data_IF_167441031368
#
_entry.id   IF_167441031368
#
_cell.length_a   1.000
_cell.length_b   1.000
_cell.length_c   1.000
_cell.angle_alpha   90.00
_cell.angle_beta   90.00
_cell.angle_gamma   90.00
#
_symmetry.space_group_name_H-M   'P 1'
#
loop_
_entity.id
_entity.type
_entity.pdbx_description
1 polymer ?
#
# COMPACT_ATOMS: atom_id res chain seq x y z
N UNK A 1 17.73 10.81 -4.99
CA UNK A 1 17.42 9.65 -4.33
C UNK A 1 15.73 9.89 -3.87
N UNK A 2 15.11 8.65 -4.57
CA UNK A 2 13.31 8.48 -3.98
C UNK A 2 13.47 7.71 -2.68
N UNK A 3 13.60 9.16 -1.55
CA UNK A 3 13.39 8.50 -0.24
C UNK A 3 11.58 7.90 -0.60
N UNK A 4 11.33 6.11 -0.68
CA UNK A 4 10.21 5.78 -0.33
C UNK A 4 9.70 6.57 0.97
N UNK A 5 8.47 7.82 0.53
CA UNK A 5 7.84 8.07 1.18
C UNK A 5 6.29 7.22 1.04
N UNK A 6 6.11 5.84 1.88
CA UNK A 6 4.81 5.30 1.87
C UNK A 6 3.49 5.97 1.90
N UNK A 7 3.64 7.59 1.86
CA UNK A 7 2.64 8.58 2.13
C UNK A 7 2.00 8.57 0.50
N UNK A 8 1.69 7.55 0.02
CA UNK A 8 0.76 7.79 -1.42
C UNK A 8 -0.74 8.56 -0.47
N UNK A 9 -0.66 9.58 -1.34
CA UNK A 9 -1.90 10.43 -0.47
C UNK A 9 -3.23 10.02 -1.43
N UNK A 10 -4.06 9.38 -1.66
CA UNK A 10 -5.56 9.18 -2.12
C UNK A 10 -6.44 10.49 -2.45
N UNK A 11 -6.22 10.50 -3.26
CA UNK A 11 -7.13 12.07 -3.71
C UNK A 11 -8.59 11.59 -3.96
N UNK A 12 -9.51 11.69 -3.14
CA UNK A 12 -10.69 11.41 -3.40
C UNK A 12 -11.40 12.77 -2.36
N UNK A 13 -12.13 13.30 -3.57
CA UNK A 13 -12.70 14.85 -3.19
C UNK A 13 -13.74 15.24 -2.05
N UNK A 14 -13.57 14.37 -1.14
CA UNK A 14 -14.91 14.66 -0.07
C UNK A 14 -14.35 14.80 1.18
N UNK A 15 -13.36 14.38 2.02
CA UNK A 15 -12.90 14.28 3.22
C UNK A 15 -12.00 13.98 3.76
N UNK A 16 -10.87 13.38 3.15
CA UNK A 16 -9.40 13.33 3.78
C UNK A 16 -7.80 13.69 2.74
N UNK A 17 -8.34 14.44 1.68
CA UNK A 17 -7.25 14.73 1.09
C UNK A 17 -7.79 15.48 -0.32
N UNK A 18 -6.95 16.80 -0.45
CA UNK A 18 -7.37 17.83 -1.60
C UNK A 18 -5.95 17.72 -2.77
N UNK A 19 -6.65 17.33 -3.85
CA UNK A 19 -5.48 17.42 -5.07
C UNK A 19 -4.57 18.91 -4.84
N UNK A 20 -5.05 19.77 -4.84
CA UNK A 20 -4.26 21.33 -5.24
C UNK A 20 -3.38 20.44 -3.67
N UNK A 21 -4.01 21.11 -2.44
CA UNK A 21 -2.67 21.01 -1.37
C UNK A 21 -2.14 19.59 -1.76
N UNK A 22 -2.57 18.37 -2.00
CA UNK A 22 -1.37 17.94 -2.72
C UNK A 22 -0.21 17.84 -3.83
N UNK A 23 -0.95 18.89 -4.36
CA UNK A 23 0.34 19.14 -5.76
C UNK A 23 1.15 19.95 -4.66
N UNK A 24 0.44 20.82 -4.24
CA UNK A 24 1.53 22.39 -3.34
C UNK A 24 2.44 21.33 -2.93
N UNK A 25 1.77 20.27 -1.31
CA UNK A 25 2.95 19.46 -0.96
C UNK A 25 4.07 18.87 -1.77
N UNK A 26 3.64 17.78 -2.93
CA UNK A 26 4.80 17.32 -3.77
C UNK A 26 5.32 18.69 -4.42
N UNK A 27 4.99 19.74 -4.65
CA UNK A 27 6.16 20.75 -5.15
C UNK A 27 7.24 21.14 -4.33
N UNK A 28 6.36 21.45 -3.28
CA UNK A 28 7.52 21.88 -2.04
C UNK A 28 8.13 20.98 -1.20
N UNK A 29 8.43 19.48 -1.28
CA UNK A 29 9.21 18.60 -0.98
C UNK A 29 10.08 18.18 -2.48
N UNK A 30 9.82 18.24 -3.51
CA UNK A 30 10.06 18.02 -4.45
C UNK A 30 9.85 16.75 -4.79
N UNK A 31 8.56 15.99 -4.68
CA UNK A 31 8.24 15.23 -5.28
C UNK A 31 7.16 15.17 -6.66
N UNK A 32 7.73 13.41 -7.01
CA UNK A 32 6.40 13.45 -8.38
C UNK A 32 4.84 13.33 -7.76
N UNK A 33 4.00 13.79 -8.07
CA UNK A 33 2.36 13.60 -7.66
C UNK A 33 2.13 12.18 -8.71
N UNK A 34 1.83 11.12 -8.54
CA UNK A 34 0.96 10.16 -9.17
C UNK A 34 -0.80 10.30 -8.11
N UNK A 35 -1.75 10.95 -8.67
CA UNK A 35 -2.53 10.83 -8.74
C UNK A 35 -3.96 10.00 -9.72
N UNK A 36 -4.46 9.34 -8.84
CA UNK A 36 -5.67 8.83 -9.25
C UNK A 36 -6.43 8.37 -8.51
N UNK A 37 -8.14 7.77 -8.84
CA UNK A 37 -9.20 7.38 -8.27
C UNK A 37 -9.47 5.68 -7.98
N UNK A 38 -9.47 5.41 -6.52
CA UNK A 38 -9.60 4.01 -6.63
C UNK A 38 -10.93 3.54 -6.06
N UNK A 39 -11.19 2.52 -6.04
CA UNK A 39 -13.19 2.37 -5.60
C UNK A 39 -12.52 0.49 -5.24
N UNK A 40 -13.70 -0.05 -4.54
CA UNK A 40 -13.72 -0.87 -4.06
C UNK A 40 -15.32 -1.66 -4.07
N UNK A 41 -15.32 -3.11 -4.42
CA UNK A 41 -16.70 -3.44 -4.66
C UNK A 41 -17.61 -3.83 -2.72
N UNK A 42 -18.34 -3.63 -2.65
CA UNK A 42 -18.80 -3.93 -1.34
C UNK A 42 -20.83 -3.78 -1.53
N UNK A 43 -20.61 -5.49 -1.49
CA UNK A 43 -21.80 -5.78 -2.28
C UNK A 43 -22.00 -5.47 -3.71
N UNK A 44 -23.24 -5.19 -4.04
CA UNK A 44 -23.81 -4.56 -5.36
C UNK A 44 -23.20 -2.87 -5.81
N UNK A 45 -22.63 -2.39 -5.05
CA UNK A 45 -21.63 -0.94 -4.68
C UNK A 45 -20.26 -0.98 -5.39
N UNK A 46 -19.70 0.10 -6.03
CA UNK A 46 -18.64 0.37 -6.61
C UNK A 46 -18.06 1.45 -5.55
N UNK A 47 -17.87 1.24 -4.19
CA UNK A 47 -17.72 2.32 -3.58
C UNK A 47 -15.86 3.04 -3.46
N UNK A 48 -16.32 4.29 -2.79
CA UNK A 48 -14.37 4.70 -3.04
C UNK A 48 -13.78 3.99 -2.14
N UNK A 49 -12.07 4.07 -2.18
CA UNK A 49 -11.04 3.68 -1.32
C UNK A 49 -10.72 4.89 -0.43
N UNK A 50 -10.79 4.90 0.76
CA UNK A 50 -10.46 6.50 1.07
C UNK A 50 -9.33 6.72 1.84
N UNK A 51 -8.48 5.66 1.63
CA UNK A 51 -7.33 5.33 1.55
C UNK A 51 -6.47 4.72 0.93
N UNK A 52 -5.34 4.87 0.92
CA UNK A 52 -4.40 3.98 -0.07
C UNK A 52 -3.78 2.54 0.36
N UNK A 53 -3.97 3.01 1.38
CA UNK A 53 -3.39 1.38 2.63
C UNK A 53 -4.18 0.66 2.58
N UNK A 54 -5.59 0.60 1.96
CA UNK A 54 -6.55 -0.91 1.63
C UNK A 54 -5.83 -1.38 0.73
N UNK A 55 -5.74 -0.61 -0.45
CA UNK A 55 -5.52 -1.39 -1.71
C UNK A 55 -4.15 -1.72 -2.52
N UNK A 56 -2.78 -0.93 -1.59
CA UNK A 56 -1.35 -0.93 -1.83
C UNK A 56 -0.42 -0.58 -0.61
N UNK A 57 0.60 -1.12 -0.74
CA UNK A 57 2.21 -0.91 0.00
C UNK A 57 3.14 -1.00 -0.56
N UNK A 58 4.10 0.37 -0.53
CA UNK A 58 5.01 0.57 -1.06
C UNK A 58 6.64 0.38 -0.16
N UNK A 59 7.33 -0.72 -1.07
CA UNK A 59 8.07 -1.25 -0.34
C UNK A 59 9.45 -0.82 -0.47
N UNK A 60 10.75 -0.83 -0.46
CA UNK A 60 12.22 -0.50 -0.95
C UNK A 60 11.99 -0.72 -2.67
N UNK A 61 12.22 -2.11 -2.73
CA UNK A 61 12.27 -3.09 -4.08
C UNK A 61 10.87 -3.28 -4.73
N UNK A 62 9.69 -3.11 -3.97
CA UNK A 62 8.71 -3.49 -5.00
C UNK A 62 7.54 -2.66 -4.09
N UNK A 63 6.30 -2.92 -5.07
CA UNK A 63 5.40 -2.22 -4.82
C UNK A 63 3.84 -3.39 -5.04
N UNK A 64 3.23 -4.01 -3.52
CA UNK A 64 2.19 -4.89 -3.51
C UNK A 64 0.64 -3.82 -3.93
N UNK A 65 0.37 -3.89 -5.00
CA UNK A 65 -1.36 -2.55 -5.52
C UNK A 65 -1.76 -3.54 -5.77
N UNK A 66 -3.61 -3.52 -5.59
CA UNK A 66 -4.41 -4.05 -6.30
C UNK A 66 -4.72 -2.85 -7.72
N UNK A 67 -4.79 -3.43 -8.84
CA UNK A 67 -4.97 -2.60 -10.08
C UNK A 67 -6.11 -2.52 -10.22
N UNK A 68 -7.09 -3.21 -10.22
CA UNK A 68 -8.65 -3.49 -10.36
C UNK A 68 -9.32 -2.82 -9.92
N UNK A 69 -8.58 -2.08 -8.69
CA UNK A 69 -9.10 -1.00 -8.00
C UNK A 69 -9.37 0.29 -8.50
N UNK A 70 -8.83 0.48 -9.59
CA UNK A 70 -8.31 1.92 -10.45
C UNK A 70 -9.05 1.62 -12.00
N UNK A 71 -10.18 2.20 -11.62
CA UNK A 71 -11.52 1.93 -12.53
C UNK A 71 -11.13 2.14 -13.79
N UNK A 72 -10.53 3.40 -13.90
CA UNK A 72 -9.73 4.30 -15.12
C UNK A 72 -9.08 4.05 -15.78
N UNK A 73 -9.11 3.31 -16.94
CA UNK A 73 -7.34 2.15 -17.62
C UNK A 73 -6.07 2.90 -17.98
N UNK A 74 -6.78 4.60 -17.99
CA UNK A 74 -5.12 5.97 -18.26
C UNK A 74 -5.06 5.56 -17.21
N UNK A 75 -5.25 5.89 -15.94
CA UNK A 75 -5.09 5.82 -14.25
C UNK A 75 -4.38 4.60 -14.19
N UNK A 76 -4.63 3.96 -14.05
CA UNK A 76 -4.12 2.37 -14.44
C UNK A 76 -2.97 2.03 -15.07
N UNK A 77 -2.94 1.93 -15.63
CA UNK A 77 -1.61 2.54 -16.63
C UNK A 77 -0.71 3.15 -16.40
N UNK A 78 -0.81 4.43 -15.96
CA UNK A 78 0.06 5.45 -15.91
C UNK A 78 0.79 4.71 -14.07
N UNK A 79 -0.31 4.43 -13.47
CA UNK A 79 0.44 3.73 -11.90
C UNK A 79 1.47 2.96 -12.02
N UNK A 80 0.61 2.30 -12.92
CA UNK A 80 1.69 0.52 -13.39
C UNK A 80 3.22 1.02 -14.02
N UNK A 81 3.65 1.77 -15.02
CA UNK A 81 4.13 2.41 -15.39
C UNK A 81 5.40 3.18 -14.46
N UNK A 82 4.68 4.35 -13.78
CA UNK A 82 5.75 4.74 -13.12
C UNK A 82 5.99 3.72 -11.95
N UNK A 83 5.44 2.46 -11.35
CA UNK A 83 5.96 1.56 -10.35
C UNK A 83 7.14 0.82 -10.92
N UNK A 84 7.16 0.40 -12.29
CA UNK A 84 7.67 -0.27 -13.14
C UNK A 84 9.11 0.72 -13.69
N UNK A 85 9.12 2.40 -13.96
CA UNK A 85 9.96 3.17 -14.40
C UNK A 85 10.96 3.47 -12.75
N UNK A 86 9.68 3.22 -12.04
CA UNK A 86 10.62 3.16 -10.71
C UNK A 86 11.64 2.19 -9.82
N UNK A 87 11.90 1.46 -10.71
CA UNK A 87 13.00 -0.06 -10.84
C UNK A 87 12.22 -0.69 -9.68
N UNK A 88 11.36 -0.79 -9.67
CA UNK A 88 10.32 -1.48 -8.22
C UNK A 88 9.31 -2.61 -8.86
N UNK A 89 9.49 -3.42 -8.23
CA UNK A 89 8.67 -4.51 -9.08
C UNK A 89 7.28 -4.56 -8.53
N UNK A 90 6.11 -5.34 -9.28
CA UNK A 90 5.00 -4.62 -9.25
C UNK A 90 4.57 -5.85 -8.88
N UNK A 91 3.79 -6.07 -7.71
CA UNK A 91 3.25 -7.45 -6.86
C UNK A 91 1.66 -7.10 -7.22
N UNK A 92 0.81 -7.80 -8.19
CA UNK A 92 -0.75 -7.57 -8.38
C UNK A 92 -1.51 -8.37 -7.49
N UNK A 93 -2.15 -7.42 -6.83
CA UNK A 93 -3.10 -8.59 -5.66
C UNK A 93 -4.64 -7.87 -6.03
N UNK A 94 -5.39 -9.14 -6.20
CA UNK A 94 -6.71 -9.08 -6.09
C UNK A 94 -7.69 -8.02 -5.63
N UNK A 95 -8.58 -7.95 -5.83
CA UNK A 95 -10.14 -7.13 -4.41
C UNK A 95 -10.05 -8.23 -3.48
N UNK A 96 -10.69 -9.32 -3.89
CA UNK A 96 -10.35 -10.43 -2.71
C UNK A 96 -9.61 -10.09 -1.57
N UNK A 97 -8.28 -10.50 -2.04
CA UNK A 97 -6.88 -10.43 -1.51
C UNK A 97 -6.89 -8.75 -0.36
N UNK A 98 -7.57 -7.63 -1.10
CA UNK A 98 -8.11 -6.36 -0.40
C UNK A 98 -8.71 -6.82 0.70
N UNK A 99 -9.92 -7.44 0.35
CA UNK A 99 -10.45 -7.77 1.52
C UNK A 99 -10.06 -8.56 2.67
N UNK A 100 -8.81 -9.56 2.43
CA UNK A 100 -8.14 -10.16 3.18
C UNK A 100 -6.79 -9.49 3.82
N UNK A 101 -7.16 -8.11 3.81
CA UNK A 101 -5.90 -6.70 4.24
C UNK A 101 -4.78 -6.90 3.18
N UNK A 102 -4.40 -7.63 2.41
CA UNK A 102 -3.18 -7.91 1.44
C UNK A 102 -2.69 -6.41 1.05
N UNK A 103 -3.31 -5.61 1.14
CA UNK A 103 -3.02 -4.03 0.65
C UNK A 103 -2.21 -3.23 2.12
N UNK A 104 -3.12 -3.98 3.17
CA UNK A 104 -2.53 -3.34 4.63
C UNK A 104 -1.15 -3.53 5.23
N UNK A 105 0.19 -3.59 4.70
CA UNK A 105 1.04 -3.91 5.22
C UNK A 105 2.52 -2.95 5.10
N UNK A 106 2.85 -2.99 6.21
CA UNK A 106 4.24 -2.55 5.83
C UNK A 106 5.54 -2.70 6.06
N UNK A 107 6.45 -2.61 5.78
CA UNK A 107 7.93 -3.00 5.41
C UNK A 107 8.99 -2.16 6.56
N UNK A 108 9.43 -2.87 6.99
CA UNK A 108 10.53 -2.04 8.27
C UNK A 108 11.82 -2.32 7.92
N UNK A 109 12.57 -1.63 8.42
CA UNK A 109 13.98 -2.21 8.16
C UNK A 109 14.17 -2.27 9.81
N UNK A 110 15.22 -3.69 9.64
CA UNK A 110 15.84 -3.90 11.38
C UNK A 110 17.18 -3.09 11.26
N UNK A 111 17.76 -3.54 13.06
CA UNK A 111 19.27 -2.57 13.23
C UNK A 111 20.10 -2.97 12.07
N UNK A 112 19.86 -4.37 11.63
CA UNK A 112 20.84 -4.88 11.00
C UNK A 112 20.65 -4.45 9.28
N UNK A 113 19.79 -3.64 9.13
CA UNK A 113 19.63 -3.16 7.67
C UNK A 113 18.37 -4.44 7.06
N UNK A 114 18.19 -5.48 7.23
CA UNK A 114 17.49 -6.49 7.06
C UNK A 114 15.67 -6.00 6.76
N UNK A 115 15.34 -6.25 5.37
CA UNK A 115 14.03 -5.70 5.66
C UNK A 115 13.18 -7.00 5.79
N UNK A 116 11.98 -6.42 6.10
CA UNK A 116 10.75 -6.91 7.16
C UNK A 116 9.07 -6.40 6.85
N UNK A 117 8.43 -7.57 6.18
CA UNK A 117 7.48 -6.94 5.85
C UNK A 117 6.05 -7.66 6.67
N UNK A 118 5.81 -6.81 7.30
CA UNK A 118 4.48 -6.85 8.30
C UNK A 118 3.31 -6.61 8.09
N UNK A 119 2.70 -8.28 8.34
CA UNK A 119 0.86 -8.25 7.70
C UNK A 119 0.46 -9.02 8.34
N UNK A 120 -0.84 -9.03 8.50
CA UNK A 120 -1.93 -9.95 9.50
C UNK A 120 -1.83 -11.71 8.70
N UNK A 121 -2.17 -12.38 9.41
CA UNK A 121 -2.09 -13.72 9.10
C UNK A 121 -3.48 -13.99 7.87
N UNK A 122 -4.29 -12.96 7.23
CA UNK A 122 -5.55 -13.23 6.43
C UNK A 122 -5.09 -12.94 5.81
N UNK A 123 -3.87 -11.49 5.76
CA UNK A 123 -3.03 -11.04 4.40
C UNK A 123 -2.47 -12.32 4.10
N UNK A 124 -1.75 -13.03 4.72
CA UNK A 124 -0.50 -13.64 4.48
C UNK A 124 -1.18 -15.27 3.75
N UNK A 125 -2.24 -15.50 4.09
CA UNK A 125 -2.90 -16.66 4.11
C UNK A 125 -3.71 -16.22 2.70
N UNK A 126 -3.82 -15.37 2.41
CA UNK A 126 -4.50 -14.78 0.91
C UNK A 126 -3.39 -14.57 -0.41
N UNK A 127 -2.12 -14.48 -0.11
CA UNK A 127 -1.10 -14.75 -1.08
C UNK A 127 -1.52 -15.96 -2.08
N UNK A 128 -0.70 -15.92 -3.21
CA UNK A 128 -0.37 -16.86 -4.16
C UNK A 128 1.37 -17.27 -3.52
N UNK A 129 1.52 -18.14 -4.14
CA UNK A 129 2.65 -19.01 -3.94
C UNK A 129 3.85 -17.88 -4.88
N UNK A 130 3.01 -16.90 -6.40
CA UNK A 130 4.73 -16.71 -6.99
C UNK A 130 4.52 -15.51 -6.32
N UNK A 131 3.34 -14.57 -5.40
CA UNK A 131 3.37 -13.23 -4.49
C UNK A 131 4.45 -13.66 -3.85
N UNK A 132 3.98 -14.32 -2.93
CA UNK A 132 5.00 -14.71 -1.60
C UNK A 132 6.50 -14.75 -1.88
N UNK A 133 7.05 -15.60 -2.72
CA UNK A 133 7.80 -16.15 -3.58
C UNK A 133 8.93 -14.50 -4.04
N UNK A 134 7.96 -13.83 -4.72
CA UNK A 134 8.07 -12.39 -4.81
C UNK A 134 9.06 -11.32 -3.45
N UNK A 135 8.02 -11.88 -2.91
CA UNK A 135 8.43 -10.69 -1.52
C UNK A 135 9.14 -11.39 -0.70
N UNK A 136 9.69 -12.78 -0.15
CA UNK A 136 10.01 -12.87 0.20
C UNK A 136 11.92 -13.15 -0.37
N UNK A 137 11.85 -12.69 -1.72
CA UNK A 137 13.21 -12.52 -2.28
C UNK A 137 14.27 -11.01 -1.99
N UNK A 138 12.88 -10.44 -1.61
CA UNK A 138 13.25 -9.10 -0.70
C UNK A 138 13.31 -8.54 0.26
N UNK A 139 12.17 -9.32 1.52
CA UNK A 139 11.65 -9.01 2.38
C UNK A 139 11.22 -10.21 3.50
N UNK A 140 11.73 -10.60 4.47
CA UNK A 140 11.59 -11.30 5.32
C UNK A 140 9.48 -11.23 5.40
N UNK A 141 9.02 -11.87 6.05
CA UNK A 141 7.35 -11.86 6.13
C UNK A 141 7.48 -12.26 7.51
N UNK A 142 6.80 -11.03 8.00
CA UNK A 142 6.25 -11.57 10.03
C UNK A 142 5.01 -11.49 9.93
N UNK A 143 4.30 -12.45 10.14
CA UNK A 143 2.50 -12.41 10.06
C UNK A 143 2.06 -12.59 11.46
N UNK A 144 0.91 -11.54 11.62
CA UNK A 144 0.60 -11.63 13.14
C UNK A 144 -1.19 -11.85 12.96
N UNK A 145 -1.67 -12.88 14.12
CA UNK A 145 -2.90 -13.10 13.91
C UNK A 145 -3.74 -12.19 14.57
N UNK A 146 -4.60 -11.35 14.01
CA UNK A 146 -5.05 -10.22 14.48
C UNK A 146 -6.64 -10.10 14.06
N UNK A 147 -7.21 -11.36 14.11
CA UNK A 147 -8.65 -11.18 13.30
C UNK A 147 -9.45 -10.81 13.84
N UNK A 148 -9.42 -10.58 15.14
CA UNK A 148 -10.87 -9.93 15.79
C UNK A 148 -10.36 -8.12 15.83
N UNK A 149 -9.08 -7.82 15.65
CA UNK A 149 -8.89 -6.64 15.53
C UNK A 149 -9.50 -5.43 14.27
N UNK A 150 -9.25 -6.99 13.38
CA UNK A 150 -9.54 -6.92 11.49
C UNK A 150 -11.03 -7.33 11.82
N UNK A 151 -11.69 -7.75 12.17
CA UNK A 151 -13.53 -7.88 12.14
C UNK A 151 -14.02 -6.47 13.17
N UNK A 152 -13.32 -5.75 13.81
CA UNK A 152 -13.74 -5.27 15.04
C UNK A 152 -13.55 -3.69 14.75
N UNK A 153 -12.35 -3.78 14.40
CA UNK A 153 -11.96 -2.09 14.22
C UNK A 153 -11.66 -1.75 12.40
N UNK A 154 -11.64 -3.00 11.67
CA UNK A 154 -11.93 -2.46 10.09
C UNK A 154 -10.30 -2.01 9.22
N UNK A 155 -9.49 -1.90 10.52
CA UNK A 155 -7.91 -1.86 10.24
C UNK A 155 -7.12 -3.25 10.29
N UNK A 156 -5.97 -2.97 9.61
CA UNK A 156 -5.02 -4.38 9.93
C UNK A 156 -3.79 -3.86 9.96
N UNK A 157 -2.60 -4.43 10.20
CA UNK A 157 -1.25 -4.40 10.79
C UNK A 157 -0.72 -3.01 10.80
N UNK A 158 -0.53 -2.71 9.58
CA UNK A 158 -0.39 -1.08 8.96
C UNK A 158 -0.97 -0.21 9.82
N UNK A 159 -2.42 0.15 9.98
CA UNK A 159 -3.17 1.11 10.73
C UNK A 159 -2.64 0.97 12.05
N UNK A 160 -1.77 -0.21 12.88
CA UNK A 160 -1.47 0.13 14.02
C UNK A 160 0.13 0.53 14.13
N UNK A 161 0.37 0.61 13.51
CA UNK A 161 2.54 0.70 13.32
C UNK A 161 2.30 2.16 12.78
N UNK A 162 3.68 2.78 13.46
CA UNK A 162 3.87 4.09 12.83
C UNK A 162 5.33 4.28 13.37
N UNK A 163 6.17 4.31 12.09
CA UNK A 163 7.31 4.84 12.11
C UNK A 163 8.07 5.67 12.68
N UNK A 164 9.45 5.55 13.29
CA UNK A 164 10.17 6.53 14.78
C UNK A 164 11.42 6.79 13.64
N UNK A 165 11.68 8.46 13.25
CA UNK A 165 12.90 8.38 12.32
C UNK A 165 13.78 9.13 13.26
N UNK A 166 13.34 9.73 14.73
CA UNK A 166 14.31 10.61 15.05
C UNK A 166 15.44 9.52 15.70
N UNK A 167 16.28 10.78 15.96
CA UNK A 167 17.87 10.14 16.58
C UNK A 167 17.85 9.33 18.02
N UNK A 168 18.41 8.37 17.86
CA UNK A 168 18.50 7.90 18.89
C UNK A 168 19.22 8.74 20.20
N UNK A 169 18.84 8.89 21.20
CA UNK A 169 19.77 9.33 22.46
C UNK A 169 20.54 8.99 22.91
#
# INVERSE_FOLDING_TARGET
>A
TLRSSSAASDVYKRQRSNEDLFIEFCEDFEFNPVIFNSFQSVGDKRLPIYHTNVMMCVATDYVIICLDSIDDKKQRKNVSNFIIESGKKLIEISEKQVESFAGNMLELINENGESILVMSKSAEDSLDENQRNTITNHSRIISCDINTIEVCGGGSTRCMMAEIFLPKK
#
